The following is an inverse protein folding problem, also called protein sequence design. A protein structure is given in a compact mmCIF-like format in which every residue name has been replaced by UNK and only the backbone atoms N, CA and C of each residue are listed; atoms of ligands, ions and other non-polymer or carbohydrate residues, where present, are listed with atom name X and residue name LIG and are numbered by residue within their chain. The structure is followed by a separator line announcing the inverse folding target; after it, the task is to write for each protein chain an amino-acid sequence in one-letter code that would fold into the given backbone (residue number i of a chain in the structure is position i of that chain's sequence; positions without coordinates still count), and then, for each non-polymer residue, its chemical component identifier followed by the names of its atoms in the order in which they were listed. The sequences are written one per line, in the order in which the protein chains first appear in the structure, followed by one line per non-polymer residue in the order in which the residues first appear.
data_IF_088132410914
#
_entry.id   IF_088132410914
#
_cell.length_a   1.000
_cell.length_b   1.000
_cell.length_c   1.000
_cell.angle_alpha   90.00
_cell.angle_beta   90.00
_cell.angle_gamma   90.00
#
_symmetry.space_group_name_H-M   'P 1'
#
loop_
_entity.id
_entity.type
_entity.pdbx_description
1 polymer ?
#
# COMPACT_ATOMS: atom_id res chain seq x y z
N UNK A 1 -2.91 -23.33 -29.16
CA UNK A 1 -2.77 -24.68 -27.66
C UNK A 1 -1.61 -25.17 -27.87
N UNK A 2 -0.48 -25.36 -28.26
CA UNK A 2 0.71 -26.10 -28.09
C UNK A 2 1.20 -25.05 -26.90
N UNK A 3 1.85 -23.33 -27.50
CA UNK A 3 2.50 -22.09 -26.67
C UNK A 3 1.92 -22.68 -24.89
N UNK A 4 0.41 -22.67 -25.15
CA UNK A 4 -0.11 -23.12 -23.43
C UNK A 4 0.69 -23.92 -22.34
N UNK A 5 0.12 -25.06 -23.43
CA UNK A 5 0.99 -26.56 -23.20
C UNK A 5 2.58 -26.52 -22.77
N UNK A 6 3.58 -25.60 -23.42
CA UNK A 6 4.68 -25.60 -23.15
C UNK A 6 4.95 -24.36 -21.39
N UNK A 7 4.41 -23.82 -21.63
CA UNK A 7 4.26 -22.98 -20.35
C UNK A 7 2.95 -23.12 -19.23
N UNK A 8 2.68 -24.43 -19.24
CA UNK A 8 1.88 -24.83 -18.25
C UNK A 8 0.55 -24.04 -17.88
N UNK A 9 0.36 -23.22 -18.93
CA UNK A 9 -1.13 -22.60 -18.89
C UNK A 9 -0.71 -21.26 -17.79
N UNK A 10 0.43 -20.62 -17.40
CA UNK A 10 1.13 -19.50 -16.93
C UNK A 10 0.95 -17.97 -17.57
N UNK A 11 0.06 -18.24 -18.69
CA UNK A 11 0.41 -17.15 -19.62
C UNK A 11 -0.88 -16.32 -19.85
N UNK A 12 -0.66 -15.01 -19.27
CA UNK A 12 -1.95 -14.25 -19.75
C UNK A 12 -1.97 -13.70 -20.59
N UNK A 13 -3.21 -12.69 -20.87
CA UNK A 13 -2.96 -11.99 -22.15
C UNK A 13 -1.64 -11.24 -22.91
N UNK A 14 -1.31 -10.60 -22.17
CA UNK A 14 0.15 -10.14 -22.00
C UNK A 14 0.93 -11.04 -22.70
N UNK A 15 1.50 -11.75 -21.59
CA UNK A 15 2.49 -12.99 -22.00
C UNK A 15 2.25 -13.99 -23.03
N UNK A 16 1.10 -13.99 -24.03
CA UNK A 16 0.74 -14.59 -24.71
C UNK A 16 0.94 -13.63 -25.88
N UNK A 17 1.17 -12.68 -26.31
CA UNK A 17 1.32 -11.27 -27.05
C UNK A 17 2.78 -11.04 -26.44
N UNK A 18 3.51 -10.92 -25.85
CA UNK A 18 4.93 -11.14 -25.93
C UNK A 18 5.41 -11.91 -26.52
N UNK A 19 4.97 -13.29 -25.85
CA UNK A 19 5.77 -14.47 -26.39
C UNK A 19 5.01 -14.62 -27.86
N UNK A 20 3.95 -14.47 -28.83
CA UNK A 20 3.82 -15.09 -30.05
C UNK A 20 4.50 -13.85 -30.60
N UNK A 21 4.81 -12.43 -30.48
CA UNK A 21 5.55 -11.70 -30.85
C UNK A 21 7.31 -11.78 -31.33
N UNK A 22 7.85 -12.86 -29.80
CA UNK A 22 9.60 -13.20 -29.40
C UNK A 22 9.39 -14.69 -30.35
N UNK A 23 8.26 -15.79 -30.62
CA UNK A 23 8.39 -16.73 -31.30
C UNK A 23 8.37 -16.69 -33.23
N UNK A 24 8.00 -15.21 -33.30
CA UNK A 24 7.13 -15.26 -34.73
C UNK A 24 6.99 -15.87 -36.11
N UNK A 25 6.33 -16.82 -35.58
CA UNK A 25 5.70 -17.88 -35.93
C UNK A 25 4.49 -17.87 -36.70
N UNK A 26 3.81 -16.52 -36.44
CA UNK A 26 2.66 -15.87 -36.85
C UNK A 26 3.36 -15.24 -38.21
N UNK A 27 2.42 -15.23 -39.65
CA UNK A 27 2.91 -14.34 -40.30
C UNK A 27 2.59 -12.81 -40.27
N UNK A 28 1.56 -12.52 -39.43
CA UNK A 28 1.29 -11.11 -38.93
C UNK A 28 1.82 -10.85 -37.63
N UNK A 29 1.97 -9.39 -37.04
CA UNK A 29 2.10 -9.06 -35.64
C UNK A 29 0.41 -9.20 -34.88
N UNK A 30 0.23 -10.30 -33.97
CA UNK A 30 -1.16 -10.35 -32.89
C UNK A 30 -0.50 -9.02 -31.69
N UNK A 31 -1.62 -7.75 -32.05
CA UNK A 31 -1.82 -6.97 -31.01
C UNK A 31 -2.73 -7.34 -29.71
N UNK A 32 -2.31 -7.22 -28.83
CA UNK A 32 -2.97 -7.72 -27.34
C UNK A 32 -4.59 -7.25 -27.41
N UNK A 33 -5.06 -6.65 -28.04
CA UNK A 33 -6.45 -6.81 -28.23
C UNK A 33 -7.30 -8.14 -29.07
N UNK A 34 -6.60 -8.57 -29.99
CA UNK A 34 -6.36 -9.68 -30.70
C UNK A 34 -6.24 -10.65 -29.96
N UNK A 35 -5.09 -11.03 -29.30
CA UNK A 35 -4.66 -11.94 -28.61
C UNK A 35 -5.68 -12.18 -27.07
N UNK A 36 -6.21 -11.14 -26.66
CA UNK A 36 -7.34 -11.01 -25.71
C UNK A 36 -8.90 -11.64 -26.30
N UNK A 37 -9.16 -11.30 -27.50
CA UNK A 37 -10.36 -11.96 -28.28
C UNK A 37 -9.96 -13.34 -28.38
N UNK A 38 -9.10 -13.54 -29.00
CA UNK A 38 -8.46 -14.81 -29.42
C UNK A 38 -8.94 -16.19 -28.32
N UNK A 39 -8.23 -15.53 -27.09
CA UNK A 39 -7.99 -16.52 -25.90
C UNK A 39 -9.22 -16.50 -25.19
N UNK A 40 -10.59 -15.27 -25.33
CA UNK A 40 -11.50 -15.63 -24.60
C UNK A 40 -12.41 -16.17 -25.38
N UNK A 41 -12.52 -16.40 -26.87
CA UNK A 41 -13.44 -17.18 -27.77
C UNK A 41 -12.82 -18.77 -27.61
N UNK A 42 -12.04 -18.62 -27.27
CA UNK A 42 -11.31 -20.56 -26.99
C UNK A 42 -11.11 -21.23 -25.81
N UNK A 43 -11.58 -20.30 -24.64
CA UNK A 43 -11.61 -20.39 -23.33
C UNK A 43 -10.73 -20.30 -22.60
N UNK A 44 -9.24 -19.93 -23.12
CA UNK A 44 -7.96 -19.88 -22.73
C UNK A 44 -7.88 -18.98 -21.55
N UNK A 45 -7.58 -19.49 -20.94
CA UNK A 45 -7.29 -18.89 -19.01
C UNK A 45 -5.79 -19.24 -18.56
N UNK A 46 -5.31 -18.00 -18.20
CA UNK A 46 -3.96 -18.19 -17.38
C UNK A 46 -3.97 -18.43 -15.83
N UNK A 47 -3.67 -20.16 -15.90
CA UNK A 47 -3.92 -20.85 -14.70
C UNK A 47 -2.65 -20.40 -13.50
N UNK A 48 -3.09 -18.98 -13.04
CA UNK A 48 -1.42 -18.46 -12.38
C UNK A 48 -2.05 -18.89 -10.22
N UNK A 49 -1.46 -19.21 -10.08
CA UNK A 49 -1.85 -19.66 -8.21
C UNK A 49 -1.02 -18.46 -7.63
N UNK A 50 -2.07 -17.53 -7.04
CA UNK A 50 -2.67 -16.35 -6.32
C UNK A 50 -1.20 -17.00 -5.41
N UNK A 51 0.12 -16.09 -5.39
CA UNK A 51 0.61 -15.38 -3.93
C UNK A 51 -0.12 -15.92 -2.98
N UNK A 52 0.49 -16.38 -2.04
CA UNK A 52 0.07 -16.66 -0.56
C UNK A 52 0.58 -15.82 0.34
N UNK A 53 -0.03 -14.42 0.80
CA UNK A 53 0.09 -13.48 1.85
C UNK A 53 0.10 -14.62 3.25
N UNK A 54 1.14 -14.23 3.59
CA UNK A 54 1.83 -14.81 4.68
C UNK A 54 1.17 -13.86 6.27
N UNK A 55 -0.15 -14.01 6.48
CA UNK A 55 -0.36 -13.02 7.42
C UNK A 55 -0.23 -13.37 8.77
N UNK A 56 0.86 -13.01 9.24
CA UNK A 56 1.10 -13.21 10.59
C UNK A 56 0.16 -12.31 11.94
N UNK A 57 -1.01 -13.66 12.04
CA UNK A 57 -1.74 -12.76 13.01
C UNK A 57 -0.94 -12.17 14.38
N UNK A 58 -0.34 -11.07 13.76
CA UNK A 58 -0.39 -10.13 15.62
C UNK A 58 -1.11 -10.28 16.74
N UNK A 59 -0.86 -10.72 17.35
CA UNK A 59 -1.65 -11.00 18.50
C UNK A 59 -3.14 -9.34 19.06
N UNK A 60 -4.22 -9.79 19.13
CA UNK A 60 -4.99 -8.34 19.17
C UNK A 60 -4.37 -7.52 20.70
N UNK A 61 -3.32 -6.49 19.71
CA UNK A 61 -3.00 -5.64 20.67
C UNK A 61 -4.58 -5.33 21.27
N UNK A 62 -5.01 -5.03 22.82
CA UNK A 62 -5.69 -4.07 23.35
C UNK A 62 -7.22 -3.71 22.34
N UNK A 63 -8.11 -4.21 22.35
CA UNK A 63 -9.42 -3.16 21.65
C UNK A 63 -9.75 -2.98 23.14
N UNK A 64 -9.10 -1.88 22.93
CA UNK A 64 -9.87 -0.55 23.86
C UNK A 64 -11.14 -0.48 22.89
N UNK A 65 -12.32 -0.15 23.50
CA UNK A 65 -13.63 0.44 23.40
C UNK A 65 -13.33 1.70 22.33
N UNK A 66 -13.58 1.77 21.10
CA UNK A 66 -13.18 2.90 20.40
C UNK A 66 -14.13 3.93 20.69
N UNK A 67 -13.90 4.94 21.43
CA UNK A 67 -14.54 5.43 22.34
C UNK A 67 -14.64 7.09 21.48
N UNK A 68 -13.82 7.27 20.11
CA UNK A 68 -14.40 8.17 19.20
C UNK A 68 -15.42 7.56 18.23
N UNK A 69 -15.96 6.42 17.78
CA UNK A 69 -16.53 6.03 17.21
C UNK A 69 -16.44 6.47 15.89
N UNK A 70 -15.59 6.71 15.53
CA UNK A 70 -15.55 7.27 13.55
C UNK A 70 -16.11 8.56 13.37
N UNK A 71 -16.40 9.30 14.42
CA UNK A 71 -17.08 11.02 14.79
C UNK A 71 -15.38 11.77 15.04
N UNK A 72 -15.16 12.38 14.04
CA UNK A 72 -13.85 13.13 13.61
C UNK A 72 -14.25 14.60 13.94
N UNK A 73 -15.47 14.87 13.81
CA UNK A 73 -16.15 16.16 13.80
C UNK A 73 -15.81 16.36 15.16
N UNK A 74 -15.83 17.19 15.68
CA UNK A 74 -15.68 18.23 17.06
C UNK A 74 -16.63 19.49 17.21
N UNK A 75 -16.71 20.08 17.97
CA UNK A 75 -17.77 20.97 18.40
C UNK A 75 -16.72 21.93 18.96
N UNK A 76 -15.81 22.16 19.45
CA UNK A 76 -15.01 23.11 20.37
C UNK A 76 -13.51 22.35 19.75
N UNK A 77 -12.37 23.36 20.29
CA UNK A 77 -11.11 23.32 20.57
C UNK A 77 -10.42 21.98 21.26
N UNK A 78 -9.68 21.35 21.13
CA UNK A 78 -8.91 20.33 22.37
C UNK A 78 -10.19 19.50 22.88
N UNK A 79 -10.81 18.89 22.21
CA UNK A 79 -11.93 18.18 22.96
C UNK A 79 -11.26 16.27 22.21
N UNK A 80 -10.47 16.69 21.74
CA UNK A 80 -9.70 15.21 20.76
C UNK A 80 -8.79 15.62 20.20
N UNK A 81 -7.39 15.20 20.77
CA UNK A 81 -6.28 15.39 19.67
C UNK A 81 -6.09 14.00 19.65
N UNK A 82 -5.56 13.70 18.24
CA UNK A 82 -4.92 12.76 17.82
C UNK A 82 -3.52 12.77 17.68
N UNK A 83 -2.85 11.50 17.02
CA UNK A 83 -1.29 11.14 17.04
C UNK A 83 -1.00 10.75 15.14
N UNK A 84 -0.62 11.08 14.40
CA UNK A 84 0.07 9.97 13.44
C UNK A 84 1.80 9.80 13.15
N UNK A 85 2.43 8.98 12.89
CA UNK A 85 3.78 8.90 12.72
C UNK A 85 3.76 8.36 11.55
N UNK A 86 4.43 9.53 10.01
CA UNK A 86 4.73 9.15 9.23
C UNK A 86 6.13 8.68 8.48
N UNK A 87 6.05 7.82 7.63
CA UNK A 87 8.10 7.89 7.36
C UNK A 87 7.96 8.90 6.24
N UNK A 88 9.38 9.64 6.26
CA UNK A 88 9.79 10.46 4.98
C UNK A 88 11.21 10.22 4.54
N UNK A 89 10.94 9.99 3.30
CA UNK A 89 12.28 9.80 2.76
C UNK A 89 13.13 10.85 1.98
N UNK A 90 14.35 11.58 2.66
CA UNK A 90 14.81 12.30 2.17
C UNK A 90 16.58 12.04 1.46
N UNK A 91 16.70 12.68 0.96
CA UNK A 91 18.52 12.27 0.00
C UNK A 91 18.73 12.03 -0.86
N UNK A 92 19.09 12.90 -1.85
CA UNK A 92 19.59 12.40 -3.34
C UNK A 92 20.59 11.33 -3.67
N UNK A 93 21.52 11.26 -2.78
CA UNK A 93 23.03 10.53 -3.35
C UNK A 93 22.57 9.57 -2.41
N UNK A 94 22.14 9.83 -0.90
CA UNK A 94 22.29 8.49 -0.17
C UNK A 94 20.90 8.96 0.64
N UNK A 95 19.61 7.55 0.44
CA UNK A 95 18.55 7.97 0.45
C UNK A 95 18.30 7.65 2.22
N UNK A 96 17.86 8.11 3.11
CA UNK A 96 17.46 8.49 4.61
C UNK A 96 16.09 8.48 4.69
N UNK A 97 15.79 7.91 5.93
CA UNK A 97 14.26 7.65 6.47
C UNK A 97 14.42 8.66 7.73
N UNK A 98 13.51 9.22 7.89
CA UNK A 98 13.07 10.14 9.08
C UNK A 98 11.84 9.20 9.29
N UNK A 99 11.36 9.49 10.60
CA UNK A 99 10.18 9.22 11.55
C UNK A 99 9.56 11.03 11.67
N UNK A 100 8.43 10.99 11.61
CA UNK A 100 7.55 12.46 11.69
C UNK A 100 6.65 12.02 12.49
N UNK A 101 6.79 12.59 13.65
CA UNK A 101 5.24 12.30 15.04
C UNK A 101 4.37 13.50 15.37
N UNK A 102 3.81 13.47 14.92
CA UNK A 102 2.14 14.45 14.73
C UNK A 102 1.26 14.67 15.68
N UNK A 103 1.14 15.79 16.31
CA UNK A 103 0.25 16.27 17.32
C UNK A 103 -1.02 17.02 16.85
N UNK A 104 -2.28 16.43 16.38
CA UNK A 104 -3.19 17.67 15.73
C UNK A 104 -4.66 17.52 16.98
N UNK A 105 -4.63 18.34 16.94
CA UNK A 105 -6.20 19.27 17.37
C UNK A 105 -7.60 19.00 16.45
N UNK A 106 -8.07 17.70 16.51
CA UNK A 106 -9.20 16.98 15.51
C UNK A 106 -10.17 18.39 15.16
N UNK A 107 -10.45 19.10 16.17
CA UNK A 107 -11.48 20.76 16.02
C UNK A 107 -11.24 21.30 14.54
N UNK A 108 -9.81 21.98 14.99
CA UNK A 108 -9.02 22.75 13.79
C UNK A 108 -8.56 21.90 12.87
N UNK A 109 -8.16 20.78 13.03
CA UNK A 109 -7.45 19.94 11.99
C UNK A 109 -5.44 20.84 11.67
N UNK A 110 -5.26 21.32 13.00
CA UNK A 110 -4.02 21.81 12.80
C UNK A 110 -2.99 20.95 13.70
N UNK A 111 -1.95 21.23 13.35
CA UNK A 111 -0.88 21.05 13.95
C UNK A 111 -0.80 21.15 15.54
N UNK A 112 -0.69 20.81 16.63
CA UNK A 112 -0.19 21.74 17.66
C UNK A 112 0.92 21.55 18.13
N UNK A 113 1.67 20.26 17.88
CA UNK A 113 2.90 20.10 17.75
C UNK A 113 4.01 18.99 16.91
N UNK A 114 5.06 18.76 17.13
CA UNK A 114 5.79 17.54 16.20
C UNK A 114 6.95 17.41 17.28
N UNK A 115 7.13 15.72 15.94
CA UNK A 115 8.91 15.49 16.49
C UNK A 115 9.39 14.49 15.62
N UNK A 116 10.34 14.49 15.45
CA UNK A 116 11.31 14.11 14.52
C UNK A 116 12.31 13.40 14.82
N UNK A 117 12.43 11.94 14.62
CA UNK A 117 13.02 11.20 14.83
C UNK A 117 13.77 9.80 13.55
N UNK A 118 14.75 9.22 14.12
CA UNK A 118 15.34 8.11 13.24
C UNK A 118 14.60 6.88 13.08
N UNK A 119 13.92 6.99 14.28
CA UNK A 119 12.81 4.99 14.21
C UNK A 119 11.50 5.49 14.88
N UNK A 120 10.94 4.97 14.60
CA UNK A 120 9.60 4.91 15.26
C UNK A 120 9.52 4.15 16.12
N UNK A 121 9.04 4.91 17.72
CA UNK A 121 8.95 4.47 19.11
C UNK A 121 8.11 5.28 19.88
N UNK A 122 7.43 4.58 20.69
CA UNK A 122 6.48 5.37 21.58
C UNK A 122 6.90 6.66 22.46
N UNK A 123 8.22 6.15 22.51
CA UNK A 123 8.94 7.59 23.38
C UNK A 123 8.83 9.30 22.67
N UNK A 124 8.82 8.75 20.84
CA UNK A 124 9.16 9.70 20.22
C UNK A 124 7.48 10.35 20.20
N UNK A 125 6.72 9.51 20.05
CA UNK A 125 5.50 9.78 19.90
C UNK A 125 4.85 10.37 21.54
N UNK A 126 5.17 10.12 22.32
CA UNK A 126 5.13 10.62 23.88
C UNK A 126 5.37 12.21 23.42
N UNK A 127 6.69 12.10 23.05
CA UNK A 127 7.60 13.61 23.46
C UNK A 127 7.17 14.04 22.59
N UNK A 128 6.07 14.26 20.83
CA UNK A 128 5.43 14.51 20.46
C UNK A 128 4.40 15.69 21.22
N UNK A 129 3.72 14.77 21.95
CA UNK A 129 2.70 15.22 23.12
C UNK A 129 3.10 15.95 24.10
N UNK A 130 4.02 15.67 24.54
CA UNK A 130 4.84 16.57 25.57
C UNK A 130 4.78 17.92 25.37
N UNK A 131 5.32 17.93 24.11
CA UNK A 131 6.14 19.45 23.88
C UNK A 131 4.24 20.11 22.96
N UNK A 132 3.32 19.69 23.10
CA UNK A 132 1.70 19.98 22.89
C UNK A 132 1.75 20.63 24.36
N UNK A 133 1.68 19.97 25.38
CA UNK A 133 1.40 20.31 26.74
C UNK A 133 2.32 21.87 26.97
N UNK A 134 2.74 22.06 26.94
CA UNK A 134 4.17 22.98 26.96
C UNK A 134 4.48 24.11 26.53
N UNK A 135 3.25 24.27 25.51
CA UNK A 135 2.99 25.49 24.93
C UNK A 135 1.59 26.15 25.64
#
# INVERSE_FOLDING_TARGET
MELEKKHKWTLGYLGMTTQLAFENKLDFKAGLKRVTNCMRNHGIKASIRKKKHNRIKRHEEYINDNLLNEQFDRQSKNEVWVTDTTEVVYGNEQVRKARVHVVMDLYGRYVLSYNISATETAASAIEAFKRAFSK
#
